data_IF_035945846090
#
_entry.id   IF_035945846090
#
_cell.length_a   1.000
_cell.length_b   1.000
_cell.length_c   1.000
_cell.angle_alpha   90.00
_cell.angle_beta   90.00
_cell.angle_gamma   90.00
#
_symmetry.space_group_name_H-M   'P 1'
#
loop_
_entity.id
_entity.type
_entity.pdbx_description
1 polymer ?
#
# COMPACT_ATOMS: atom_id res chain seq x y z
N UNK A 1 24.56 -14.57 -6.30
CA UNK A 1 25.42 -14.48 -4.82
C UNK A 1 24.53 -14.95 -3.70
N UNK A 2 25.70 -15.73 -2.36
CA UNK A 2 25.37 -15.49 -1.17
C UNK A 2 24.44 -14.35 -0.52
N UNK A 3 24.78 -13.25 -1.25
CA UNK A 3 24.50 -12.26 -0.26
C UNK A 3 22.96 -11.71 -1.13
N UNK A 4 22.31 -11.41 -1.71
CA UNK A 4 21.16 -11.09 -2.58
C UNK A 4 20.32 -12.27 -1.81
N UNK A 5 20.26 -13.82 -1.32
CA UNK A 5 19.39 -14.52 -1.28
C UNK A 5 19.23 -13.41 0.58
N UNK A 6 20.29 -13.06 1.01
CA UNK A 6 20.46 -13.04 2.75
C UNK A 6 19.84 -11.46 2.55
N UNK A 7 20.04 -10.45 1.98
CA UNK A 7 19.05 -9.42 1.88
C UNK A 7 17.77 -9.56 2.14
N UNK A 8 17.01 -10.66 0.80
CA UNK A 8 15.92 -10.83 0.24
C UNK A 8 15.23 -11.51 1.82
N UNK A 9 16.10 -12.18 2.29
CA UNK A 9 14.80 -12.89 3.83
C UNK A 9 15.09 -12.14 4.92
N UNK A 10 15.73 -11.11 4.82
CA UNK A 10 15.22 -9.91 5.96
C UNK A 10 14.33 -8.67 5.82
N UNK A 11 14.61 -8.24 4.62
CA UNK A 11 14.18 -7.31 3.57
C UNK A 11 12.34 -7.33 3.44
N UNK A 12 12.16 -8.68 2.33
CA UNK A 12 11.10 -9.09 2.60
C UNK A 12 9.78 -8.80 3.62
N UNK A 13 10.31 -9.72 5.20
CA UNK A 13 9.37 -9.61 5.98
C UNK A 13 9.14 -7.90 6.26
N UNK A 14 10.43 -7.28 6.32
CA UNK A 14 10.60 -6.14 7.11
C UNK A 14 9.15 -4.83 6.15
N UNK A 15 9.83 -5.00 4.91
CA UNK A 15 8.88 -4.00 4.00
C UNK A 15 7.48 -4.27 4.19
N UNK A 16 7.10 -5.91 3.55
CA UNK A 16 5.80 -6.10 3.84
C UNK A 16 5.31 -6.03 5.34
N UNK A 17 5.68 -6.14 6.31
CA UNK A 17 5.30 -6.16 7.65
C UNK A 17 4.85 -4.41 7.87
N UNK A 18 6.14 -3.80 7.53
CA UNK A 18 5.54 -1.83 7.59
C UNK A 18 4.64 -1.95 6.45
N UNK A 19 4.23 -2.16 5.49
CA UNK A 19 3.32 -1.72 4.44
C UNK A 19 1.98 -2.65 4.76
N UNK A 20 1.82 -3.76 6.05
CA UNK A 20 0.89 -4.03 6.46
C UNK A 20 0.54 -3.24 7.64
N UNK A 21 1.28 -2.63 8.88
CA UNK A 21 1.42 -1.42 9.50
C UNK A 21 0.37 -0.37 9.50
N UNK A 22 1.28 0.32 8.33
CA UNK A 22 0.78 1.43 8.00
C UNK A 22 -0.42 1.45 6.89
N UNK A 23 -1.17 0.62 6.29
CA UNK A 23 -2.24 -0.05 5.80
C UNK A 23 -3.59 -0.30 6.78
N UNK A 24 -2.84 -0.65 7.69
CA UNK A 24 -3.60 -0.94 9.17
C UNK A 24 -4.16 0.54 9.64
N UNK A 25 -2.98 1.46 10.15
CA UNK A 25 -3.32 2.51 10.58
C UNK A 25 -4.15 3.60 9.80
N UNK A 26 -3.61 3.83 8.18
CA UNK A 26 -5.01 3.97 7.24
C UNK A 26 -6.27 3.65 7.25
N UNK A 27 -6.31 2.43 7.49
CA UNK A 27 -7.69 1.53 7.16
C UNK A 27 -8.45 1.94 8.48
N UNK A 28 -7.91 1.98 9.51
CA UNK A 28 -8.74 2.72 10.84
C UNK A 28 -8.84 3.89 11.02
N UNK A 29 -8.07 4.79 10.28
CA UNK A 29 -8.31 6.65 9.75
C UNK A 29 -9.48 6.48 8.71
N UNK A 30 -9.35 6.32 8.05
CA UNK A 30 -10.29 6.05 6.91
C UNK A 30 -11.63 5.79 7.20
N UNK A 31 -11.69 4.28 7.81
CA UNK A 31 -12.83 3.62 7.94
C UNK A 31 -13.91 4.62 9.15
N UNK A 32 -12.84 4.63 10.06
CA UNK A 32 -13.74 5.28 11.25
C UNK A 32 -14.01 7.21 10.64
N UNK A 33 -13.11 7.73 9.86
CA UNK A 33 -14.06 9.06 8.97
C UNK A 33 -15.29 8.54 8.25
N UNK A 34 -15.09 7.58 7.46
CA UNK A 34 -16.21 7.01 6.46
C UNK A 34 -17.80 6.69 7.50
N UNK A 35 -17.21 6.47 9.12
CA UNK A 35 -18.10 5.82 9.85
C UNK A 35 -19.41 7.31 10.69
N UNK A 36 -18.22 8.11 10.66
CA UNK A 36 -18.48 9.32 11.38
C UNK A 36 -19.31 10.31 10.25
N UNK A 37 -18.58 10.15 8.74
CA UNK A 37 -19.24 11.12 8.14
C UNK A 37 -20.72 10.75 8.03
N UNK A 38 -20.81 9.37 7.71
CA UNK A 38 -21.98 8.26 7.32
C UNK A 38 -23.02 8.40 8.47
N UNK A 39 -22.79 9.09 9.95
CA UNK A 39 -23.58 9.20 10.83
C UNK A 39 -24.28 10.44 11.19
N UNK A 40 -23.29 11.86 10.83
CA UNK A 40 -23.28 12.85 10.70
C UNK A 40 -24.00 13.81 9.56
N UNK A 41 -23.63 12.94 8.14
CA UNK A 41 -24.00 13.32 6.89
C UNK A 41 -23.42 14.57 6.62
N UNK A 42 -22.17 14.77 7.08
CA UNK A 42 -21.09 16.21 6.60
C UNK A 42 -20.16 16.02 6.08
N UNK A 43 -20.38 15.33 5.20
CA UNK A 43 -18.95 15.02 3.95
C UNK A 43 -18.80 16.32 3.75
N UNK A 44 -17.31 16.49 3.57
CA UNK A 44 -17.07 18.02 2.97
C UNK A 44 -17.48 18.04 1.46
N UNK A 45 -17.36 16.81 0.57
CA UNK A 45 -18.30 16.68 -0.54
C UNK A 45 -18.08 15.55 -0.84
N UNK A 46 -19.20 14.99 -2.33
CA UNK A 46 -19.60 13.79 -2.71
C UNK A 46 -17.98 13.17 -3.30
N UNK A 47 -17.42 14.36 -3.68
CA UNK A 47 -15.78 14.17 -4.36
C UNK A 47 -14.53 13.41 -3.11
N UNK A 48 -15.11 13.98 -1.93
CA UNK A 48 -14.17 13.63 -0.73
C UNK A 48 -14.67 11.97 -0.30
N UNK A 49 -16.18 11.85 -0.32
CA UNK A 49 -16.75 10.24 0.35
C UNK A 49 -16.34 9.56 -0.64
N UNK A 50 -16.04 10.08 -1.64
CA UNK A 50 -16.11 8.65 -2.77
C UNK A 50 -14.71 7.84 -3.04
N UNK A 51 -13.37 8.91 -2.32
CA UNK A 51 -12.51 8.57 -2.68
C UNK A 51 -11.56 8.68 -1.53
N UNK A 52 -12.26 8.57 -0.38
CA UNK A 52 -12.02 8.28 1.07
C UNK A 52 -12.42 7.15 1.44
N UNK A 53 -13.66 6.40 0.36
CA UNK A 53 -14.10 4.96 0.61
C UNK A 53 -13.22 4.14 0.17
N UNK A 54 -13.14 4.45 -1.27
CA UNK A 54 -11.66 3.83 -2.14
C UNK A 54 -10.16 4.09 -1.50
N UNK A 55 -9.55 4.86 -0.23
CA UNK A 55 -8.77 4.53 0.64
C UNK A 55 -9.21 3.59 1.58
N UNK A 56 -10.35 3.66 1.89
CA UNK A 56 -11.09 2.29 2.66
C UNK A 56 -10.10 0.70 2.22
N UNK A 57 -10.85 0.79 0.97
CA UNK A 57 -10.86 -0.34 0.02
C UNK A 57 -9.08 -0.47 -0.16
N UNK A 58 -8.53 0.71 -0.75
CA UNK A 58 -7.04 0.02 -1.18
C UNK A 58 -6.06 -0.23 0.44
N UNK A 59 -6.81 0.58 1.33
CA UNK A 59 -6.02 0.11 2.94
C UNK A 59 -6.26 -1.43 3.18
N UNK A 60 -7.87 -1.93 3.16
CA UNK A 60 -7.95 -3.32 3.50
C UNK A 60 -7.81 -4.46 2.71
N UNK A 61 -7.51 -4.09 1.22
CA UNK A 61 -7.21 -4.46 -0.01
C UNK A 61 -5.61 -5.13 0.33
N UNK A 62 -4.24 -4.11 0.65
CA UNK A 62 -3.21 -4.04 1.35
C UNK A 62 -3.02 -4.74 2.48
N UNK A 63 -3.64 -4.64 3.69
CA UNK A 63 -3.47 -5.60 4.45
C UNK A 63 -3.63 -7.15 4.49
N UNK A 64 -4.93 -7.15 3.74
CA UNK A 64 -4.96 -8.46 3.07
C UNK A 64 -3.69 -9.55 2.51
N UNK A 65 -3.50 -8.59 1.32
CA UNK A 65 -2.34 -9.21 0.43
C UNK A 65 -1.01 -9.40 1.23
N UNK A 66 -0.90 -8.00 2.02
CA UNK A 66 0.24 -8.43 2.99
C UNK A 66 0.58 -9.28 3.42
N UNK A 67 -0.33 -9.57 4.80
CA UNK A 67 -0.44 -10.73 5.56
C UNK A 67 -0.41 -11.86 4.99
N UNK A 68 -1.21 -12.58 3.48
CA UNK A 68 -1.00 -13.98 2.17
C UNK A 68 0.51 -13.73 2.15
N UNK A 69 1.15 -12.53 1.41
CA UNK A 69 2.42 -12.42 1.00
C UNK A 69 3.45 -12.93 2.26
N UNK A 70 3.75 -12.43 3.62
CA UNK A 70 4.26 -12.62 4.24
C UNK A 70 3.81 -14.61 4.87
N UNK A 71 3.06 -15.23 5.05
CA UNK A 71 2.73 -16.19 5.44
C UNK A 71 3.33 -17.08 4.00
N UNK A 72 2.95 -17.13 2.48
CA UNK A 72 3.09 -17.77 1.79
C UNK A 72 4.99 -17.63 1.82
N UNK A 73 5.67 -16.41 2.27
CA UNK A 73 6.53 -16.38 1.93
C UNK A 73 8.03 -17.62 2.88
N UNK A 74 6.66 -17.61 4.32
CA UNK A 74 7.07 -18.44 5.84
C UNK A 74 6.89 -19.75 5.04
N UNK A 75 5.84 -20.17 4.85
CA UNK A 75 5.36 -21.62 4.18
C UNK A 75 5.36 -22.33 3.17
N UNK A 76 5.88 -22.01 2.24
CA UNK A 76 5.46 -22.27 0.84
C UNK A 76 6.66 -21.36 -0.09
N UNK A 77 7.90 -21.22 0.28
CA UNK A 77 8.65 -20.28 -0.41
C UNK A 77 9.16 -21.03 -1.63
N UNK A 78 8.61 -21.80 -2.31
CA UNK A 78 8.79 -22.34 -3.99
C UNK A 78 7.27 -23.01 -4.63
N UNK A 79 6.22 -21.70 -3.85
CA UNK A 79 4.96 -21.96 -4.76
C UNK A 79 4.92 -20.84 -5.56
N UNK A 80 3.97 -20.79 -6.84
CA UNK A 80 3.98 -19.71 -7.73
C UNK A 80 3.42 -18.75 -7.18
N UNK A 81 2.42 -18.71 -5.80
CA UNK A 81 2.19 -17.25 -5.21
C UNK A 81 3.92 -16.69 -4.77
N UNK A 82 4.71 -17.68 -4.45
CA UNK A 82 6.01 -16.50 -3.71
C UNK A 82 6.65 -15.91 -4.75
N UNK A 83 6.24 -16.21 -5.96
CA UNK A 83 7.25 -16.17 -7.35
C UNK A 83 7.93 -14.25 -7.21
N UNK A 84 8.31 -13.94 -8.20
CA UNK A 84 8.94 -12.62 -8.49
C UNK A 84 7.57 -12.55 -9.27
N UNK A 85 6.79 -13.10 -10.37
CA UNK A 85 6.42 -12.64 -10.94
C UNK A 85 4.55 -12.35 -10.50
N UNK A 86 4.58 -12.92 -9.50
CA UNK A 86 3.36 -12.82 -8.46
C UNK A 86 3.61 -11.48 -7.49
N UNK A 87 4.66 -11.56 -7.56
CA UNK A 87 4.82 -9.75 -6.47
C UNK A 87 4.56 -8.76 -7.49
N UNK A 88 5.48 -9.26 -8.54
CA UNK A 88 5.80 -7.91 -9.26
C UNK A 88 3.72 -7.58 -9.65
N UNK A 89 3.17 -8.09 -10.06
CA UNK A 89 1.79 -7.98 -10.83
C UNK A 89 0.93 -7.46 -9.68
N UNK A 90 0.94 -8.06 -8.24
CA UNK A 90 0.60 -7.39 -6.94
C UNK A 90 1.25 -6.52 -6.68
N UNK A 91 1.79 -5.52 -6.53
CA UNK A 91 2.53 -4.46 -6.68
C UNK A 91 2.38 -3.52 -7.53
N UNK A 92 2.12 -3.79 -8.67
CA UNK A 92 1.64 -3.18 -9.97
C UNK A 92 -0.01 -2.78 -9.72
N UNK A 93 -0.45 -3.55 -9.47
CA UNK A 93 -2.20 -3.19 -9.31
C UNK A 93 -1.94 -2.35 -7.86
N UNK A 94 -1.57 -3.02 -6.57
CA UNK A 94 -1.12 -2.00 -5.43
C UNK A 94 -0.60 -0.76 -5.75
N UNK A 95 0.10 -0.68 -6.68
CA UNK A 95 0.80 0.34 -7.04
C UNK A 95 -0.47 1.69 -7.51
N UNK A 96 -0.88 0.98 -8.63
CA UNK A 96 -2.06 2.02 -9.49
C UNK A 96 -3.17 2.42 -8.61
N UNK A 97 -3.75 1.46 -7.39
CA UNK A 97 -4.60 1.99 -5.91
C UNK A 97 -4.39 2.98 -5.52
N UNK A 98 -2.98 2.73 -4.70
CA UNK A 98 -2.33 3.68 -3.44
C UNK A 98 -2.24 5.39 -4.80
N UNK A 99 -1.14 4.89 -5.89
CA UNK A 99 -1.46 6.34 -6.79
C UNK A 99 -2.83 6.87 -6.73
N UNK A 100 -3.67 6.45 -7.25
CA UNK A 100 -5.32 6.78 -8.18
C UNK A 100 -5.67 7.33 -6.76
N UNK A 101 -5.84 6.25 -5.69
CA UNK A 101 -6.52 6.89 -4.28
C UNK A 101 -5.89 8.07 -4.16
N UNK A 102 -4.68 8.26 -3.10
CA UNK A 102 -3.84 9.23 -2.78
C UNK A 102 -3.77 10.59 -3.40
N UNK A 103 -3.54 10.31 -4.74
CA UNK A 103 -3.60 11.30 -5.78
C UNK A 103 -4.99 12.12 -5.65
N UNK A 104 -6.00 11.42 -6.18
CA UNK A 104 -7.59 11.80 -6.22
C UNK A 104 -7.95 12.65 -4.87
N UNK A 105 -7.84 11.99 -3.34
CA UNK A 105 -7.93 12.64 -2.55
C UNK A 105 -7.86 13.42 -2.50
N UNK A 106 -5.57 14.06 -2.13
CA UNK A 106 -5.19 15.38 -2.10
C UNK A 106 -5.67 16.19 -2.86
N UNK A 107 -6.24 15.88 -3.93
CA UNK A 107 -6.94 16.84 -4.98
C UNK A 107 -8.31 17.62 -4.24
N UNK A 108 -9.29 16.49 -4.22
CA UNK A 108 -10.43 16.76 -3.15
C UNK A 108 -10.76 17.47 -2.31
N UNK A 109 -9.04 17.23 -0.89
CA UNK A 109 -9.12 18.27 -0.02
C UNK A 109 -7.77 19.57 -0.44
N UNK A 110 -7.59 19.98 -1.62
CA UNK A 110 -7.41 21.00 -1.93
C UNK A 110 -5.96 20.90 -2.11
N UNK A 111 -5.43 19.95 -1.38
CA UNK A 111 -4.34 19.56 -1.67
C UNK A 111 -3.91 20.39 -0.03
N UNK A 112 -2.90 19.53 0.66
CA UNK A 112 -2.18 19.55 1.87
C UNK A 112 -2.61 20.90 3.45
N UNK A 113 -3.96 20.34 3.42
CA UNK A 113 -4.48 21.32 4.24
C UNK A 113 -4.12 21.61 5.64
N UNK A 114 -4.32 23.30 6.09
CA UNK A 114 -3.34 23.35 7.35
C UNK A 114 -5.01 24.06 8.25
N UNK A 115 -5.07 22.47 9.44
CA UNK A 115 -6.60 22.66 9.89
C UNK A 115 -6.49 23.98 11.07
N UNK A 116 -5.42 24.68 11.36
CA UNK A 116 -5.91 25.93 12.18
C UNK A 116 -6.72 26.80 11.37
N UNK A 117 -6.62 26.42 10.43
CA UNK A 117 -7.16 27.92 9.42
C UNK A 117 -8.91 27.19 8.23
N UNK A 118 -8.99 25.54 8.87
CA UNK A 118 -9.63 25.19 7.88
C UNK A 118 -10.73 24.72 8.38
N UNK A 119 -12.40 25.33 7.73
CA UNK A 119 -13.30 24.70 8.25
C UNK A 119 -13.70 23.42 7.81
N UNK A 120 -12.89 22.14 7.71
CA UNK A 120 -12.68 21.06 7.31
C UNK A 120 -13.56 20.47 8.60
N UNK A 121 -14.27 19.64 8.50
CA UNK A 121 -14.60 18.47 9.72
C UNK A 121 -13.65 17.46 9.44
N UNK A 122 -13.03 17.55 11.08
CA UNK A 122 -12.38 16.10 11.15
C UNK A 122 -11.04 16.09 10.43
N UNK A 123 -10.64 17.80 10.27
CA UNK A 123 -9.38 17.92 9.27
C UNK A 123 -8.00 17.52 9.52
N UNK A 124 -7.61 17.30 11.10
CA UNK A 124 -6.52 16.39 11.31
C UNK A 124 -6.92 14.97 10.70
N UNK A 125 -7.51 14.26 10.93
CA UNK A 125 -8.15 13.39 10.86
C UNK A 125 -7.93 12.82 8.86
N UNK A 126 -8.60 13.86 8.65
CA UNK A 126 -8.61 13.72 6.61
C UNK A 126 -6.88 14.36 6.35
N UNK A 127 -6.28 15.21 6.71
CA UNK A 127 -4.44 15.20 6.45
C UNK A 127 -3.86 14.09 7.10
N UNK A 128 -4.15 13.81 8.06
CA UNK A 128 -3.80 12.16 8.46
C UNK A 128 -3.85 10.77 7.43
N UNK A 129 -5.08 11.05 7.27
CA UNK A 129 -5.24 10.11 5.79
C UNK A 129 -4.22 9.96 4.63
N UNK A 130 -4.45 11.51 4.21
CA UNK A 130 -3.46 11.87 2.91
C UNK A 130 -2.17 11.65 3.62
N UNK A 131 -1.22 11.88 4.83
CA UNK A 131 -0.07 11.75 5.18
C UNK A 131 0.54 10.32 4.78
N UNK A 132 -0.48 9.38 5.46
CA UNK A 132 -0.66 7.66 5.63
C UNK A 132 -0.42 7.11 4.14
N UNK A 133 -1.58 7.30 3.24
CA UNK A 133 -1.48 7.02 2.10
C UNK A 133 -0.90 7.61 0.99
N UNK A 134 0.15 8.89 1.58
CA UNK A 134 1.39 8.75 0.56
C UNK A 134 2.98 8.14 0.87
N UNK A 135 2.73 7.96 2.37
CA UNK A 135 3.64 6.97 2.97
C UNK A 135 3.71 5.61 2.61
N UNK A 136 2.41 4.75 2.22
CA UNK A 136 2.37 3.44 1.73
C UNK A 136 2.68 3.48 0.32
N UNK A 137 2.47 4.85 -0.26
CA UNK A 137 2.53 4.70 -1.97
C UNK A 137 4.16 4.56 -1.81
N UNK A 138 4.93 5.56 -1.06
CA UNK A 138 6.19 5.61 -1.17
C UNK A 138 6.92 4.32 -0.82
N UNK A 139 6.25 3.91 0.28
CA UNK A 139 7.25 2.17 0.71
C UNK A 139 7.13 1.38 -0.52
N UNK A 140 5.75 1.06 -0.90
CA UNK A 140 5.30 0.49 -2.03
C UNK A 140 6.20 0.58 -3.65
N UNK A 141 6.68 1.95 -3.55
CA UNK A 141 7.33 1.97 -4.97
C UNK A 141 8.91 1.78 -4.35
N UNK A 142 9.29 2.01 -3.36
CA UNK A 142 10.92 1.56 -3.08
C UNK A 142 10.74 0.16 -2.99
N UNK A 143 9.56 -0.12 -2.72
CA UNK A 143 9.58 -2.05 -2.88
C UNK A 143 9.17 -2.76 -4.34
N UNK A 144 8.46 -2.07 -4.65
CA UNK A 144 8.13 -2.37 -6.70
C UNK A 144 9.59 -2.99 -7.09
N UNK A 145 9.98 -1.25 -6.79
CA UNK A 145 11.59 -1.07 -7.86
C UNK A 145 12.26 -1.92 -7.11
N UNK A 146 12.28 -2.35 -5.99
CA UNK A 146 13.13 -3.76 -5.52
C UNK A 146 12.77 -5.07 -6.60
N UNK A 147 11.98 -5.18 -6.57
CA UNK A 147 11.13 -6.44 -7.06
C UNK A 147 11.47 -6.54 -8.71
N UNK A 148 11.64 -4.97 -9.17
CA UNK A 148 11.82 -5.32 -10.66
C UNK A 148 13.03 -5.39 -10.73
N UNK A 149 14.30 -4.91 -10.35
CA UNK A 149 15.30 -5.29 -10.35
C UNK A 149 15.72 -6.60 -9.94
N UNK A 150 15.45 -6.70 -9.09
CA UNK A 150 15.51 -8.97 -8.66
C UNK A 150 14.74 -9.55 -10.31
N UNK A 151 13.96 -9.04 -10.47
CA UNK A 151 13.36 -9.65 -12.05
C UNK A 151 14.50 -9.89 -13.36
N UNK A 152 14.68 -8.61 -13.08
CA UNK A 152 15.64 -8.07 -14.37
C UNK A 152 17.01 -8.67 -14.18
N UNK A 153 17.39 -8.69 -13.16
CA UNK A 153 18.75 -9.86 -12.77
C UNK A 153 18.31 -10.86 -13.18
N UNK A 154 17.01 -11.64 -12.78
CA UNK A 154 16.33 -13.11 -13.37
C UNK A 154 17.02 -13.41 -14.55
N UNK A 155 16.49 -12.84 -15.30
CA UNK A 155 16.11 -12.66 -16.76
C UNK A 155 17.64 -12.80 -17.37
N UNK A 156 18.64 -11.98 -17.06
CA UNK A 156 19.71 -11.90 -17.59
C UNK A 156 20.59 -12.96 -17.26
N UNK A 157 20.55 -13.61 -16.07
CA UNK A 157 20.85 -15.02 -15.80
C UNK A 157 20.09 -16.29 -16.43
N UNK A 158 19.07 -16.11 -17.07
CA UNK A 158 18.41 -17.32 -17.41
C UNK A 158 18.01 -18.02 -16.56
N UNK A 159 17.17 -17.82 -15.39
CA UNK A 159 16.27 -17.90 -14.56
C UNK A 159 14.58 -17.44 -14.83
N UNK A 160 14.56 -18.58 -14.18
CA UNK A 160 12.74 -18.11 -14.38
C UNK A 160 11.94 -17.02 -13.28
N UNK A 161 10.99 -16.74 -14.27
CA UNK A 161 10.56 -15.79 -13.00
C UNK A 161 9.13 -15.86 -11.89
N UNK A 162 8.83 -18.03 -12.37
CA UNK A 162 8.55 -18.19 -11.34
C UNK A 162 8.79 -19.08 -10.50
N UNK A 163 10.19 -18.53 -10.46
CA UNK A 163 10.72 -19.65 -9.20
C UNK A 163 10.82 -18.18 -8.30
N UNK A 164 10.92 -19.02 -6.55
CA UNK A 164 10.61 -18.26 -5.43
C UNK A 164 11.78 -16.87 -5.59
N UNK A 165 11.33 -16.21 -4.34
CA UNK A 165 12.00 -14.67 -4.07
C UNK A 165 13.27 -15.20 -3.39
N UNK A 166 13.66 -17.19 -2.99
CA UNK A 166 15.03 -17.39 -2.25
C UNK A 166 14.69 -18.47 -3.36
#
# INVERSE_FOLDING_TARGET
MPDTESHVKRGHPIFFGLLCFFAIIEGCITAWLVAKFNDSNDYPSHSVRDRLRFLVFTSWWTVFFTIFYIVFFFTASASIVASIASHAVWMFITWVFWLAAIASYTSALGGGQRCSHSDLTYCSQLVAAEAFGWIEWILLTIAFIFVILLGVGAIRRGDRLSAGLV
#
